data_IF_899631970364
#
_entry.id   IF_899631970364
#
_cell.length_a   1.000
_cell.length_b   1.000
_cell.length_c   1.000
_cell.angle_alpha   90.00
_cell.angle_beta   90.00
_cell.angle_gamma   90.00
#
_symmetry.space_group_name_H-M   'P 1'
#
loop_
_entity.id
_entity.type
_entity.pdbx_description
1 polymer ?
#
# COMPACT_ATOMS: atom_id res chain seq x y z
N UNK A 1 -23.35 36.30 -26.64
CA UNK A 1 -21.97 35.79 -26.24
C UNK A 1 -21.93 34.62 -25.60
N UNK A 2 -22.01 33.43 -26.49
CA UNK A 2 -22.23 31.99 -25.77
C UNK A 2 -21.04 31.51 -25.10
N UNK A 3 -21.02 31.37 -23.62
CA UNK A 3 -20.31 30.72 -22.25
C UNK A 3 -19.92 29.11 -23.28
N UNK A 4 -19.09 28.57 -23.83
CA UNK A 4 -19.03 27.68 -24.42
C UNK A 4 -18.75 26.40 -23.47
N UNK A 5 -19.65 26.00 -22.76
CA UNK A 5 -19.19 24.84 -21.89
C UNK A 5 -17.84 23.89 -22.34
N UNK A 6 -16.79 23.73 -22.12
CA UNK A 6 -15.68 22.93 -22.13
C UNK A 6 -15.94 21.71 -21.76
N UNK A 7 -15.94 20.41 -23.26
CA UNK A 7 -16.22 19.09 -22.38
C UNK A 7 -15.31 18.73 -21.33
N UNK A 8 -15.59 18.40 -20.43
CA UNK A 8 -14.62 17.77 -19.30
C UNK A 8 -14.11 16.53 -20.03
N UNK A 9 -12.81 16.76 -20.29
CA UNK A 9 -12.63 15.25 -20.83
C UNK A 9 -12.66 14.50 -20.37
N UNK A 10 -13.37 13.28 -20.34
CA UNK A 10 -13.46 12.05 -19.50
C UNK A 10 -12.35 11.55 -19.67
N UNK A 11 -11.68 11.66 -18.90
CA UNK A 11 -10.09 11.15 -18.17
C UNK A 11 -10.62 9.40 -18.42
N UNK A 12 -10.20 8.62 -20.09
CA UNK A 12 -10.48 7.38 -19.87
C UNK A 12 -9.68 6.54 -18.27
N UNK A 13 -10.84 5.84 -18.15
CA UNK A 13 -10.49 5.48 -16.65
C UNK A 13 -10.31 4.28 -16.94
N UNK A 14 -8.94 3.94 -15.98
CA UNK A 14 -7.96 2.66 -16.64
C UNK A 14 -8.76 1.37 -16.22
N UNK A 15 -9.32 0.67 -17.04
CA UNK A 15 -9.56 -0.43 -16.82
C UNK A 15 -9.06 -1.17 -15.97
N UNK A 16 -10.21 -1.35 -14.82
CA UNK A 16 -8.87 -2.53 -13.25
C UNK A 16 -9.93 -3.35 -13.28
N UNK A 17 -9.31 -4.79 -12.87
CA UNK A 17 -9.73 -6.16 -12.55
C UNK A 17 -10.33 -5.76 -10.49
N UNK A 18 -12.08 -5.67 -10.97
CA UNK A 18 -12.42 -5.41 -9.53
C UNK A 18 -12.94 -7.15 -8.42
N UNK A 19 -12.31 -6.92 -7.61
CA UNK A 19 -12.91 -8.20 -6.66
C UNK A 19 -13.77 -7.50 -5.91
N UNK A 20 -15.14 -8.00 -6.06
CA UNK A 20 -16.62 -7.88 -5.59
C UNK A 20 -16.71 -8.86 -4.82
N UNK A 21 -17.14 -8.93 -3.04
CA UNK A 21 -17.48 -9.74 -2.49
C UNK A 21 -18.61 -9.53 -1.62
N UNK A 22 -19.78 -10.49 -1.94
CA UNK A 22 -20.90 -9.99 -1.06
C UNK A 22 -21.59 -11.47 -0.90
N UNK A 23 -22.21 -11.99 0.17
CA UNK A 23 -23.26 -12.87 0.48
C UNK A 23 -24.42 -12.90 -0.42
N UNK A 24 -25.13 -11.58 -0.89
CA UNK A 24 -26.39 -11.79 -1.76
C UNK A 24 -25.99 -11.94 -3.00
N UNK A 25 -26.32 -12.87 -3.54
CA UNK A 25 -26.08 -13.16 -5.16
C UNK A 25 -26.72 -11.47 -5.99
N UNK A 26 -27.95 -11.38 -6.16
CA UNK A 26 -28.87 -10.11 -5.86
C UNK A 26 -27.78 -9.03 -6.29
N UNK A 27 -26.98 -8.58 -5.14
CA UNK A 27 -25.91 -7.35 -4.58
C UNK A 27 -24.95 -7.64 -5.78
N UNK A 28 -24.23 -8.85 -5.67
CA UNK A 28 -23.24 -8.99 -6.48
C UNK A 28 -23.38 -8.91 -8.06
N UNK A 29 -24.59 -9.94 -8.75
CA UNK A 29 -25.12 -9.20 -10.17
C UNK A 29 -25.49 -7.58 -10.12
N UNK A 30 -25.85 -6.57 -9.52
CA UNK A 30 -26.47 -5.46 -10.13
C UNK A 30 -24.46 -4.69 -10.02
N UNK A 31 -23.90 -4.96 -8.72
CA UNK A 31 -22.41 -4.32 -8.43
C UNK A 31 -21.55 -4.66 -10.05
N UNK A 32 -21.83 -6.12 -10.50
CA UNK A 32 -21.16 -6.52 -11.83
C UNK A 32 -21.58 -5.53 -12.72
N UNK A 33 -23.18 -5.81 -12.92
CA UNK A 33 -24.11 -4.64 -14.06
C UNK A 33 -23.03 -3.35 -14.14
N UNK A 34 -23.39 -2.73 -12.99
CA UNK A 34 -22.35 -1.60 -13.09
C UNK A 34 -21.21 -1.45 -12.98
N UNK A 35 -20.62 -2.46 -12.71
CA UNK A 35 -19.18 -2.29 -13.14
C UNK A 35 -18.74 -2.55 -14.20
N UNK A 36 -19.35 -3.33 -14.81
CA UNK A 36 -19.11 -3.92 -16.32
C UNK A 36 -19.81 -2.65 -17.28
N UNK A 37 -20.15 -2.29 -16.99
CA UNK A 37 -21.03 -0.51 -18.15
C UNK A 37 -19.84 0.63 -17.36
N UNK A 38 -19.05 0.41 -16.51
CA UNK A 38 -18.31 1.39 -16.64
C UNK A 38 -16.57 0.95 -16.70
N UNK A 39 -17.19 -0.05 -17.57
CA UNK A 39 -15.72 -0.42 -18.21
C UNK A 39 -14.66 -1.32 -17.43
N UNK A 40 -14.99 -1.73 -16.64
CA UNK A 40 -13.96 -2.93 -15.64
C UNK A 40 -14.30 -4.23 -15.94
N UNK A 41 -13.43 -5.13 -15.20
CA UNK A 41 -13.41 -6.24 -15.50
C UNK A 41 -13.89 -6.71 -13.56
N UNK A 42 -14.89 -7.81 -13.22
CA UNK A 42 -15.33 -8.16 -12.33
C UNK A 42 -15.20 -9.95 -12.11
N UNK A 43 -14.55 -9.80 -10.59
CA UNK A 43 -14.56 -11.05 -10.23
C UNK A 43 -15.18 -11.35 -8.58
N UNK A 44 -16.28 -12.13 -8.87
CA UNK A 44 -17.66 -12.55 -7.46
C UNK A 44 -16.83 -13.19 -6.60
N UNK A 45 -17.23 -13.05 -5.71
CA UNK A 45 -16.71 -13.97 -4.55
C UNK A 45 -18.22 -13.46 -3.54
N UNK A 46 -18.74 -14.74 -2.94
CA UNK A 46 -19.74 -15.25 -1.68
C UNK A 46 -19.54 -15.30 -0.71
N UNK A 47 -18.26 -15.14 0.05
CA UNK A 47 -17.35 -15.04 1.55
C UNK A 47 -16.17 -14.47 1.18
N UNK A 48 -15.80 -14.33 2.66
CA UNK A 48 -14.66 -13.47 3.02
C UNK A 48 -13.79 -14.38 2.42
N UNK A 49 -13.93 -15.69 2.46
CA UNK A 49 -12.95 -17.10 2.04
C UNK A 49 -12.38 -16.71 0.52
N UNK A 50 -13.51 -16.86 -0.31
CA UNK A 50 -13.14 -16.63 -1.68
C UNK A 50 -12.97 -15.34 -2.15
N UNK A 51 -13.01 -14.18 -1.38
CA UNK A 51 -12.16 -13.11 -1.19
C UNK A 51 -11.00 -13.18 -0.63
N UNK A 52 -10.41 -13.51 -0.37
CA UNK A 52 -8.86 -13.41 0.16
C UNK A 52 -8.46 -14.67 -0.87
N UNK A 53 -9.27 -15.98 -1.07
CA UNK A 53 -8.49 -16.54 -2.40
C UNK A 53 -7.98 -15.82 -3.43
N UNK A 54 -9.42 -15.20 -3.97
CA UNK A 54 -9.21 -14.76 -5.28
C UNK A 54 -8.09 -13.17 -5.24
N UNK A 55 -7.90 -12.69 -4.00
CA UNK A 55 -7.21 -11.89 -4.23
C UNK A 55 -6.08 -12.47 -4.18
N UNK A 56 -5.61 -13.26 -3.63
CA UNK A 56 -4.24 -13.81 -3.51
C UNK A 56 -3.92 -14.77 -5.25
N UNK A 57 -4.63 -15.25 -5.65
CA UNK A 57 -4.39 -16.00 -7.29
C UNK A 57 -4.85 -15.11 -8.27
N UNK A 58 -5.44 -14.27 -8.42
CA UNK A 58 -6.15 -13.33 -9.83
C UNK A 58 -5.84 -11.98 -9.77
N UNK A 59 -5.02 -11.17 -8.46
CA UNK A 59 -4.46 -10.61 -8.12
C UNK A 59 -5.37 -8.83 -8.97
N UNK A 60 -6.48 -9.17 -8.14
CA UNK A 60 -7.17 -7.63 -8.70
C UNK A 60 -6.87 -6.59 -8.51
N UNK A 61 -7.28 -5.33 -9.10
CA UNK A 61 -6.35 -3.72 -8.98
C UNK A 61 -7.26 -2.93 -7.84
N UNK A 62 -8.33 -3.52 -7.22
CA UNK A 62 -9.27 -3.21 -6.00
C UNK A 62 -10.36 -3.94 -5.82
N UNK A 63 -10.57 -4.10 -4.27
CA UNK A 63 -11.47 -4.51 -3.51
C UNK A 63 -12.37 -3.73 -3.18
N UNK A 64 -14.05 -4.79 -3.55
CA UNK A 64 -14.98 -4.21 -2.59
C UNK A 64 -15.70 -5.24 -2.01
N UNK A 65 -16.25 -4.90 -0.46
CA UNK A 65 -16.24 -5.71 0.26
C UNK A 65 -17.61 -5.84 1.27
N UNK A 66 -18.46 -6.73 1.39
CA UNK A 66 -19.71 -6.46 2.12
C UNK A 66 -18.53 -6.79 3.28
N UNK A 67 -19.37 -5.93 4.75
CA UNK A 67 -19.04 -5.81 6.24
C UNK A 67 -19.25 -7.81 6.29
N UNK A 68 -20.77 -7.85 6.25
CA UNK A 68 -21.33 -8.79 6.60
C UNK A 68 -21.57 -10.02 6.35
N UNK A 69 -20.36 -10.89 6.09
CA UNK A 69 -20.22 -12.23 4.96
C UNK A 69 -20.31 -13.81 6.17
N UNK A 70 -20.56 -14.42 5.64
CA UNK A 70 -20.29 -15.65 6.47
C UNK A 70 -18.80 -16.07 6.44
N UNK A 71 -18.39 -17.00 7.22
CA UNK A 71 -17.45 -17.63 7.24
C UNK A 71 -15.93 -16.61 7.37
N UNK A 72 -16.17 -15.79 6.83
CA UNK A 72 -15.07 -14.98 7.46
C UNK A 72 -15.73 -13.24 7.21
N UNK A 73 -15.61 -12.51 8.04
CA UNK A 73 -16.23 -10.82 7.93
C UNK A 73 -15.82 -10.03 6.62
N UNK A 74 -16.21 -9.02 5.79
CA UNK A 74 -15.27 -8.37 5.18
C UNK A 74 -14.12 -7.27 6.14
N UNK A 75 -14.42 -6.72 7.20
CA UNK A 75 -13.17 -6.29 8.24
C UNK A 75 -11.85 -7.33 7.51
N UNK A 76 -12.23 -8.31 8.59
CA UNK A 76 -11.33 -9.65 8.39
C UNK A 76 -10.55 -9.79 7.54
N UNK A 77 -11.02 -10.22 6.05
CA UNK A 77 -10.99 -9.73 4.65
C UNK A 77 -10.23 -8.86 4.73
N UNK A 78 -10.67 -7.75 4.93
CA UNK A 78 -10.10 -6.23 4.35
C UNK A 78 -8.79 -6.51 5.08
N UNK A 79 -8.15 -6.75 6.10
CA UNK A 79 -7.07 -6.50 7.02
C UNK A 79 -6.28 -7.78 6.51
N UNK A 80 -6.77 -8.93 6.08
CA UNK A 80 -5.52 -9.74 5.38
C UNK A 80 -5.55 -9.16 3.98
N UNK A 81 -6.25 -8.94 3.66
CA UNK A 81 -5.72 -8.34 2.02
C UNK A 81 -4.52 -6.91 1.89
N UNK A 82 -5.32 -6.36 3.26
CA UNK A 82 -4.05 -4.76 2.85
C UNK A 82 -2.58 -5.29 3.39
N UNK A 83 -2.17 -6.49 3.92
CA UNK A 83 -1.15 -6.90 4.87
C UNK A 83 -0.64 -7.70 3.93
N UNK A 84 -1.07 -8.98 2.74
CA UNK A 84 -0.59 -9.66 1.59
C UNK A 84 -0.91 -9.71 0.52
N UNK A 85 -1.55 -8.50 0.02
CA UNK A 85 -1.80 -8.37 -0.89
C UNK A 85 -2.41 -6.76 -1.04
N UNK A 86 -1.94 -6.17 -0.83
CA UNK A 86 -1.49 -4.39 -0.75
C UNK A 86 -3.01 -4.40 -2.43
N UNK A 87 -3.91 -3.83 -2.31
CA UNK A 87 -4.72 -3.01 -3.50
C UNK A 87 -5.81 -1.78 -2.43
N UNK A 88 -5.77 -1.13 -3.06
CA UNK A 88 -7.46 -0.18 -2.57
C UNK A 88 -8.28 -1.47 -2.38
N UNK A 89 -9.03 -0.92 -0.83
CA UNK A 89 -10.13 -1.43 -0.18
C UNK A 89 -11.19 -0.73 -0.04
N UNK A 90 -12.48 -1.08 -0.93
CA UNK A 90 -13.85 0.21 -0.68
C UNK A 90 -15.00 -0.85 -0.05
N UNK A 91 -15.13 -0.34 1.41
CA UNK A 91 -16.48 -1.77 2.49
C UNK A 91 -17.94 -1.09 1.92
N UNK A 92 -18.61 -1.90 1.81
CA UNK A 92 -19.68 -2.03 1.48
C UNK A 92 -20.84 -1.74 2.52
N UNK A 93 -22.01 -1.54 3.20
CA UNK A 93 -22.53 -0.98 4.24
C UNK A 93 -23.88 -0.51 4.21
N UNK A 94 -24.96 -1.42 5.45
CA UNK A 94 -25.63 -0.77 5.43
C UNK A 94 -25.81 0.45 6.77
N UNK A 95 -26.63 1.21 6.61
CA UNK A 95 -27.21 2.15 6.95
C UNK A 95 -27.06 2.57 8.44
N UNK A 96 -27.28 1.47 9.02
CA UNK A 96 -27.18 0.91 10.46
C UNK A 96 -25.81 0.41 11.05
N UNK A 97 -24.97 0.42 10.70
CA UNK A 97 -23.61 -0.01 10.89
C UNK A 97 -22.41 1.12 11.59
N UNK A 98 -23.20 1.87 12.81
CA UNK A 98 -22.39 2.78 12.72
C UNK A 98 -20.97 2.44 13.39
N UNK A 99 -21.07 1.29 14.57
CA UNK A 99 -20.20 0.91 15.20
C UNK A 99 -18.75 0.18 14.43
N UNK A 100 -19.25 -0.52 13.14
CA UNK A 100 -18.50 -1.45 12.18
C UNK A 100 -17.55 -0.30 11.51
N UNK A 101 -18.18 1.14 10.99
CA UNK A 101 -17.61 1.89 10.70
C UNK A 101 -16.70 2.78 11.33
N UNK A 102 -16.32 2.82 12.95
CA UNK A 102 -15.51 3.04 13.59
C UNK A 102 -13.99 1.72 13.41
N UNK A 103 -15.07 0.65 13.72
CA UNK A 103 -13.61 -0.49 13.43
C UNK A 103 -13.03 -0.45 11.92
N UNK A 104 -13.51 -0.12 11.05
CA UNK A 104 -13.12 -0.29 9.98
C UNK A 104 -12.48 0.75 9.83
N UNK A 105 -11.96 2.33 10.38
CA UNK A 105 -11.64 3.42 10.16
C UNK A 105 -10.24 2.95 11.12
N UNK A 106 -9.93 2.12 11.75
CA UNK A 106 -8.67 1.58 12.30
C UNK A 106 -7.39 0.66 11.25
N UNK A 107 -8.57 0.21 9.94
CA UNK A 107 -8.17 -0.71 8.84
C UNK A 107 -7.45 0.50 7.87
N UNK A 108 -6.82 -0.17 6.65
CA UNK A 108 -6.44 0.82 5.23
C UNK A 108 -7.06 0.59 4.56
N UNK A 109 -8.51 1.26 4.53
CA UNK A 109 -9.54 0.80 3.90
C UNK A 109 -9.05 2.20 3.13
N UNK A 110 -9.53 2.87 1.81
CA UNK A 110 -9.91 4.02 1.02
C UNK A 110 -10.85 4.22 0.86
N UNK A 111 -12.28 3.92 1.72
CA UNK A 111 -13.93 4.22 1.81
C UNK A 111 -14.36 3.39 1.97
N UNK A 112 -15.76 3.51 1.99
CA UNK A 112 -16.85 2.70 2.65
C UNK A 112 -17.91 3.58 1.04
N UNK A 113 -18.73 2.86 1.16
CA UNK A 113 -20.53 2.28 0.29
C UNK A 113 -21.49 2.51 0.69
N UNK A 114 -22.24 3.05 1.35
CA UNK A 114 -23.74 2.79 1.50
C UNK A 114 -24.91 1.88 1.24
N UNK A 115 -25.23 1.17 1.39
CA UNK A 115 -26.24 -0.02 0.42
C UNK A 115 -27.44 0.79 0.31
N UNK A 116 -28.42 0.85 -0.72
CA UNK A 116 -27.67 0.63 -1.26
C UNK A 116 -26.98 1.73 -2.66
N UNK A 117 -26.21 0.83 -3.50
CA UNK A 117 -25.10 1.58 -4.28
C UNK A 117 -25.65 1.86 -5.55
N UNK A 118 -25.28 3.01 -6.43
CA UNK A 118 -25.37 4.01 -7.30
C UNK A 118 -24.45 4.04 -8.05
N UNK A 119 -24.74 3.66 -9.07
CA UNK A 119 -23.58 3.64 -10.34
C UNK A 119 -22.72 4.97 -9.97
N UNK A 120 -23.21 6.23 -9.63
CA UNK A 120 -22.18 7.52 -9.59
C UNK A 120 -21.58 7.45 -8.82
N UNK A 121 -22.02 6.95 -7.55
CA UNK A 121 -21.39 6.75 -6.17
C UNK A 121 -20.34 5.81 -6.57
N UNK A 122 -20.29 5.01 -6.84
CA UNK A 122 -19.39 3.19 -6.87
C UNK A 122 -18.46 4.38 -8.23
N UNK A 123 -19.07 4.90 -9.46
CA UNK A 123 -17.82 5.26 -10.30
C UNK A 123 -17.02 6.32 -9.12
N UNK A 124 -17.30 7.04 -8.64
CA UNK A 124 -16.13 8.16 -7.86
C UNK A 124 -15.41 7.54 -6.58
N UNK A 125 -16.49 6.69 -5.85
CA UNK A 125 -16.22 5.86 -4.81
C UNK A 125 -14.38 4.84 -5.53
N UNK A 126 -14.69 4.65 -6.80
CA UNK A 126 -13.06 4.00 -6.96
C UNK A 126 -12.16 4.93 -7.59
N UNK A 127 -12.28 6.31 -8.17
CA UNK A 127 -11.31 6.69 -8.54
C UNK A 127 -10.81 7.78 -7.76
N UNK A 128 -12.11 7.93 -6.00
CA UNK A 128 -10.84 8.45 -4.73
C UNK A 128 -10.12 7.41 -4.09
N UNK A 129 -10.47 5.89 -4.02
CA UNK A 129 -9.88 4.89 -3.20
C UNK A 129 -8.63 4.47 -4.35
N UNK A 130 -8.68 4.67 -5.74
CA UNK A 130 -7.53 4.07 -6.05
C UNK A 130 -6.32 5.46 -6.10
N UNK A 131 -6.98 6.83 -6.36
CA UNK A 131 -5.76 7.82 -5.95
C UNK A 131 -5.42 8.14 -4.66
N UNK A 132 -6.22 7.49 -3.33
CA UNK A 132 -5.38 7.32 -2.06
C UNK A 132 -4.95 6.70 -1.91
N UNK A 133 -5.13 5.40 -2.73
CA UNK A 133 -4.18 4.51 -2.09
C UNK A 133 -2.74 4.64 -3.00
N UNK A 134 -2.50 5.10 -4.49
CA UNK A 134 -1.35 5.45 -5.30
C UNK A 134 -0.19 6.62 -4.06
N UNK A 135 -1.51 7.68 -3.89
CA UNK A 135 -0.57 8.82 -2.53
C UNK A 135 -0.16 8.21 -1.65
N UNK A 136 -1.04 7.11 -0.97
CA UNK A 136 -0.17 7.02 0.31
C UNK A 136 0.73 5.81 -0.04
N UNK A 137 0.94 4.96 -1.07
CA UNK A 137 2.28 4.40 -1.57
C UNK A 137 2.86 5.08 -2.04
N UNK A 138 3.07 5.95 -2.47
CA UNK A 138 4.44 7.15 -2.60
C UNK A 138 4.65 7.60 -1.34
N UNK A 139 4.25 7.93 -0.54
CA UNK A 139 4.42 8.60 0.55
C UNK A 139 5.30 7.41 1.74
N UNK A 140 4.58 6.13 1.45
CA UNK A 140 4.99 5.45 2.21
C UNK A 140 6.98 5.33 1.68
N UNK A 141 6.79 4.88 0.26
CA UNK A 141 7.90 4.44 -0.41
C UNK A 141 9.38 6.03 -0.29
N UNK A 142 9.00 7.08 -0.44
CA UNK A 142 9.47 8.12 0.18
C UNK A 142 10.08 8.49 1.25
N UNK A 143 9.24 8.21 2.52
CA UNK A 143 9.26 8.06 3.94
C UNK A 143 10.39 6.81 4.23
N UNK A 144 10.09 5.25 3.03
CA UNK A 144 11.49 4.01 3.38
C UNK A 144 12.68 4.82 2.79
N UNK A 145 13.07 5.27 2.03
CA UNK A 145 14.13 5.71 1.17
C UNK A 145 14.34 7.32 2.43
N UNK A 146 13.80 8.13 2.80
CA UNK A 146 14.86 9.01 3.84
C UNK A 146 14.59 7.94 5.37
N UNK A 147 14.28 7.19 5.73
CA UNK A 147 14.71 6.39 6.78
C UNK A 147 16.22 5.50 6.70
N UNK A 148 15.77 5.11 5.28
CA UNK A 148 17.41 4.46 4.74
C UNK A 148 18.31 5.20 4.65
N UNK A 149 18.59 6.61 4.00
CA UNK A 149 19.69 7.60 3.95
C UNK A 149 19.78 8.26 4.90
N UNK A 150 18.59 8.70 6.66
CA UNK A 150 19.38 8.62 7.52
C UNK A 150 20.17 8.01 7.81
N UNK A 151 19.73 6.44 8.23
CA UNK A 151 20.49 5.20 8.68
C UNK A 151 21.74 5.08 8.28
N UNK A 152 21.94 4.98 7.08
CA UNK A 152 23.38 5.31 6.53
C UNK A 152 24.18 6.30 6.45
N UNK A 153 23.47 7.55 6.89
CA UNK A 153 24.07 8.92 7.40
C UNK A 153 24.56 8.26 8.75
N UNK A 154 24.08 7.60 9.71
CA UNK A 154 24.18 7.74 11.39
C UNK A 154 25.51 6.46 11.32
N UNK A 155 25.50 5.51 10.38
CA UNK A 155 26.40 4.43 10.42
C UNK A 155 27.91 5.08 9.53
N UNK A 156 27.59 5.96 8.58
CA UNK A 156 29.15 6.47 8.12
C UNK A 156 29.55 7.34 9.83
N UNK A 157 28.69 8.46 10.01
CA UNK A 157 29.43 9.41 11.32
C UNK A 157 29.74 7.80 12.33
N UNK A 158 29.33 7.36 12.61
CA UNK A 158 29.77 6.50 13.88
C UNK A 158 30.92 5.60 13.09
N UNK A 159 31.07 5.29 11.64
CA UNK A 159 32.09 4.58 11.28
C UNK A 159 33.71 5.55 11.19
N UNK A 160 33.33 7.14 10.83
CA UNK A 160 34.26 8.16 11.25
C UNK A 160 34.40 7.96 12.49
N UNK A 161 33.54 7.90 13.43
CA UNK A 161 34.39 8.44 14.68
C UNK A 161 35.09 7.23 15.16
N UNK A 162 34.97 5.71 14.98
CA UNK A 162 35.75 4.80 14.83
C UNK A 162 37.17 4.76 14.65
N UNK A 163 37.33 5.32 13.48
CA UNK A 163 38.37 5.61 12.40
C UNK A 163 39.01 6.94 13.58
N UNK A 164 38.59 8.02 13.47
CA UNK A 164 39.28 8.44 14.04
C UNK A 164 39.86 8.31 15.90
N UNK A 165 39.56 7.39 16.08
CA UNK A 165 39.99 7.09 17.36
C UNK A 165 41.82 5.99 16.87
N UNK A 166 41.65 5.64 15.95
CA UNK A 166 43.05 5.27 15.26
C UNK A 166 43.98 6.32 14.80
N UNK A 167 43.77 7.74 15.21
CA UNK A 167 44.90 9.04 15.05
C UNK A 167 44.04 9.28 13.30
N UNK A 168 42.87 8.98 12.69
CA UNK A 168 42.90 9.99 11.29
C UNK A 168 42.03 11.00 11.68
N UNK A 169 42.53 11.93 10.87
CA UNK A 169 41.47 13.28 10.65
C UNK A 169 40.36 12.55 10.24
N UNK A 170 39.35 13.37 9.76
CA UNK A 170 37.81 13.04 10.09
C UNK A 170 37.48 12.71 8.38
N UNK A 171 38.33 14.06 7.44
CA UNK A 171 38.49 14.02 6.34
C UNK A 171 39.51 12.36 5.87
N UNK A 172 40.36 12.41 6.35
CA UNK A 172 40.98 11.30 5.88
C UNK A 172 40.01 9.82 6.87
N UNK A 173 39.08 10.05 7.64
CA UNK A 173 38.16 8.89 8.02
C UNK A 173 37.08 8.40 6.97
N UNK A 174 36.56 10.01 6.37
CA UNK A 174 35.19 9.43 5.42
C UNK A 174 35.84 9.12 4.27
N UNK A 175 36.94 9.34 3.29
CA UNK A 175 37.54 8.99 2.15
C UNK A 175 38.35 7.65 2.43
N UNK A 176 38.67 7.06 3.87
CA UNK A 176 38.94 5.62 3.78
C UNK A 176 37.40 4.86 3.59
N UNK A 177 36.31 5.37 4.37
CA UNK A 177 34.95 4.48 3.95
C UNK A 177 34.96 4.54 2.97
N UNK A 178 35.18 5.76 1.70
CA UNK A 178 34.94 5.66 0.79
C UNK A 178 36.21 4.40 -0.55
N UNK A 179 36.54 4.84 -0.08
CA UNK A 179 37.65 3.63 -0.83
C UNK A 179 37.21 1.99 -0.73
N UNK A 180 37.28 2.01 1.02
CA UNK A 180 36.76 0.82 0.96
C UNK A 180 35.51 -0.38 0.43
N UNK A 181 34.20 1.27 0.10
CA UNK A 181 33.07 1.14 -0.63
C UNK A 181 33.50 0.97 -1.92
N UNK A 182 34.54 1.97 -2.86
CA UNK A 182 34.92 1.30 -3.89
C UNK A 182 35.46 0.01 -4.07
N UNK A 183 36.29 -0.09 -3.30
CA UNK A 183 37.20 -1.70 -3.77
C UNK A 183 36.06 -2.68 -3.50
N UNK A 184 35.28 -2.80 -2.53
CA UNK A 184 34.74 -3.80 -1.97
C UNK A 184 33.32 -4.03 -3.11
N UNK A 185 33.00 -2.76 -3.75
CA UNK A 185 31.88 -2.92 -5.01
C UNK A 185 30.93 -2.92 -3.88
N UNK A 186 30.69 -2.35 -2.51
CA UNK A 186 29.35 -1.78 -1.69
C UNK A 186 29.04 -0.34 -1.44
N UNK A 187 27.81 -0.22 -0.95
CA UNK A 187 27.37 0.75 -0.48
C UNK A 187 28.13 1.20 0.56
N UNK A 188 28.31 2.62 0.84
CA UNK A 188 28.36 3.59 1.91
C UNK A 188 28.48 3.18 3.25
N UNK A 189 27.29 2.82 2.91
CA UNK A 189 26.05 2.07 4.65
C UNK A 189 27.37 0.76 4.66
N UNK A 190 27.19 -0.72 4.22
CA UNK A 190 27.63 -1.69 3.93
C UNK A 190 29.11 -1.88 4.36
N UNK A 191 30.05 -0.37 3.93
CA UNK A 191 31.42 -0.40 4.11
C UNK A 191 31.55 0.06 5.25
N UNK A 192 30.54 1.15 6.01
CA UNK A 192 30.83 1.38 7.03
C UNK A 192 30.38 0.71 8.07
N UNK A 193 29.25 -0.74 7.75
CA UNK A 193 28.65 -1.54 8.79
C UNK A 193 29.96 -2.39 8.90
N UNK A 194 30.82 -2.77 8.11
CA UNK A 194 32.08 -3.61 8.29
C UNK A 194 33.48 -3.24 8.68
N UNK A 195 33.27 -1.53 8.68
CA UNK A 195 34.34 -1.26 9.53
C UNK A 195 34.07 -1.16 11.18
N UNK A 196 33.17 -0.73 11.45
CA UNK A 196 32.46 -0.86 12.59
C UNK A 196 32.30 -2.18 13.19
N UNK A 197 32.11 -3.51 12.77
CA UNK A 197 32.14 -4.66 12.35
C UNK A 197 33.37 -5.52 13.30
N UNK A 198 34.57 -4.62 12.18
CA UNK A 198 35.86 -4.65 12.56
C UNK A 198 36.59 -4.49 14.09
N UNK A 199 35.95 -3.40 14.87
CA UNK A 199 36.77 -2.46 15.76
C UNK A 199 35.70 -3.07 17.11
N UNK A 200 34.70 -3.83 16.60
CA UNK A 200 34.12 -4.70 17.98
C UNK A 200 35.00 -5.85 18.66
N UNK A 201 35.32 -5.76 19.59
CA UNK A 201 35.85 -6.79 19.95
C UNK A 201 35.42 -8.23 20.50
N UNK A 202 35.25 -9.34 19.26
CA UNK A 202 35.24 -10.24 19.73
C UNK A 202 34.69 -10.37 20.99
N UNK A 203 33.32 -10.67 21.98
CA UNK A 203 33.28 -11.29 22.86
C UNK A 203 34.06 -12.81 22.98
N UNK A 204 34.91 -13.10 23.98
CA UNK A 204 34.48 -13.98 24.65
C UNK A 204 34.17 -14.92 24.25
N UNK A 205 33.88 -16.44 24.28
CA UNK A 205 32.56 -17.34 24.18
C UNK A 205 32.59 -17.58 25.92
#
# INVERSE_FOLDING_TARGET
>A
MGDAARPVTRKLMRRLKILVADDESIIRMGLRTMLTALGHEVVLASNGREALEFARTLHPDLALLDIQMPLTDGLEAARVIARKHPMPILILTAYSEQDLIERAAQLPIQGYLVKPVNERDLAAAIQVAVARFEDAQAQARENAELKESLEARKLVERAKGVLMKTGRSEEEAYLAIQRQAREARVSMRQAAEAIIAQTQPKSPA
#
